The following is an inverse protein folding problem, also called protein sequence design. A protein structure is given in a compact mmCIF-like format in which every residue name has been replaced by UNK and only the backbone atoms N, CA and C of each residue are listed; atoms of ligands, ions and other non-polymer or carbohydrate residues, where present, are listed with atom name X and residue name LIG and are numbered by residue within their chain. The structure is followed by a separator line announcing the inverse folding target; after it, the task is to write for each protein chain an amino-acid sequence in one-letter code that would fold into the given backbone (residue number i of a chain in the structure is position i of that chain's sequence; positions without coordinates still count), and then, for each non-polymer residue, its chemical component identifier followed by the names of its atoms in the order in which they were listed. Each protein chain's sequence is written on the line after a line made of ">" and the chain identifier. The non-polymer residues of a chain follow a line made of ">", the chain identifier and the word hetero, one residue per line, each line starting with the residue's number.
data_IF_263656474795
#
_entry.id   IF_263656474795
#
_cell.length_a   1.000
_cell.length_b   1.000
_cell.length_c   1.000
_cell.angle_alpha   90.00
_cell.angle_beta   90.00
_cell.angle_gamma   90.00
#
_symmetry.space_group_name_H-M   'P 1'
#
loop_
_entity.id
_entity.type
_entity.pdbx_description
1 polymer ?
#
# COMPACT_ATOMS: atom_id res chain seq x y z
N UNK A 1 -64.55 20.60 -4.73
CA UNK A 1 -63.37 20.05 -5.26
C UNK A 1 -61.95 20.49 -5.13
N UNK A 2 -61.86 21.32 -4.54
CA UNK A 2 -60.60 22.04 -4.02
C UNK A 2 -59.71 21.10 -2.57
N UNK A 3 -60.44 20.85 -1.95
CA UNK A 3 -59.88 20.25 -0.63
C UNK A 3 -59.25 19.03 -0.86
N UNK A 4 -59.63 17.76 -2.46
CA UNK A 4 -59.01 17.19 -2.82
C UNK A 4 -57.73 16.86 -3.57
N UNK A 5 -57.41 18.38 -4.54
CA UNK A 5 -56.28 18.57 -4.83
C UNK A 5 -55.39 19.10 -3.97
N UNK A 6 -55.62 19.46 -3.04
CA UNK A 6 -54.77 19.74 -1.82
C UNK A 6 -54.48 19.06 -0.61
N UNK A 7 -54.72 17.63 -0.53
CA UNK A 7 -54.58 16.55 0.14
C UNK A 7 -53.09 15.81 -0.92
N UNK A 8 -53.74 15.65 -2.36
CA UNK A 8 -52.45 15.10 -3.23
C UNK A 8 -51.73 15.78 -2.97
N UNK A 9 -51.36 16.90 -2.80
CA UNK A 9 -50.40 17.85 -3.12
C UNK A 9 -49.16 17.51 -1.61
N UNK A 10 -50.23 17.76 -0.68
CA UNK A 10 -49.20 17.44 0.60
C UNK A 10 -49.03 15.77 0.96
N UNK A 11 -49.43 14.88 0.13
CA UNK A 11 -48.82 13.44 0.43
C UNK A 11 -47.85 13.65 -0.64
N UNK A 12 -47.83 14.48 -1.84
CA UNK A 12 -46.39 14.04 -2.74
C UNK A 12 -44.99 15.19 -2.07
N UNK A 13 -46.14 15.77 -0.82
CA UNK A 13 -44.39 16.75 -0.43
C UNK A 13 -44.07 15.57 1.14
N UNK A 14 -44.65 14.89 1.11
CA UNK A 14 -44.49 13.76 2.55
C UNK A 14 -43.66 12.51 1.58
N UNK A 15 -44.04 12.06 1.05
CA UNK A 15 -42.84 10.95 0.19
C UNK A 15 -41.75 11.58 -0.16
N UNK A 16 -41.65 13.10 -0.70
CA UNK A 16 -40.46 13.24 -1.68
C UNK A 16 -39.14 13.30 -0.25
N UNK A 17 -40.31 14.13 0.89
CA UNK A 17 -39.24 14.32 1.84
C UNK A 17 -38.52 13.02 2.81
N UNK A 18 -39.68 12.03 2.75
CA UNK A 18 -39.19 10.86 3.41
C UNK A 18 -38.33 9.88 2.76
N UNK A 19 -38.33 9.99 1.23
CA UNK A 19 -36.98 9.40 0.48
C UNK A 19 -35.70 10.05 0.77
N UNK A 20 -35.89 11.43 0.75
CA UNK A 20 -34.50 12.35 0.67
C UNK A 20 -33.81 12.01 2.72
N UNK A 21 -34.37 11.75 3.41
CA UNK A 21 -34.40 11.43 4.54
C UNK A 21 -33.85 10.19 4.65
N UNK A 22 -34.19 8.99 3.52
CA UNK A 22 -33.43 7.81 3.63
C UNK A 22 -32.40 7.84 2.75
N UNK A 23 -32.35 8.68 1.93
CA UNK A 23 -30.65 8.92 1.01
C UNK A 23 -29.69 9.52 1.88
N UNK A 24 -30.24 10.85 3.08
CA UNK A 24 -29.13 10.78 3.66
C UNK A 24 -28.71 9.88 4.73
N UNK A 25 -29.68 9.55 5.53
CA UNK A 25 -29.32 7.98 6.43
C UNK A 25 -28.07 7.09 5.35
N UNK A 26 -28.46 6.73 4.63
CA UNK A 26 -27.69 5.50 4.07
C UNK A 26 -26.67 6.46 3.51
N UNK A 27 -26.33 7.42 3.62
CA UNK A 27 -24.79 8.38 3.39
C UNK A 27 -23.92 8.62 4.36
N UNK A 28 -24.45 8.62 5.42
CA UNK A 28 -24.13 9.00 6.90
C UNK A 28 -24.10 7.23 7.41
N UNK A 29 -24.54 6.67 7.39
CA UNK A 29 -24.26 5.15 8.06
C UNK A 29 -23.27 4.84 6.82
N UNK A 30 -22.71 4.78 5.74
CA UNK A 30 -21.59 4.03 4.75
C UNK A 30 -20.39 3.93 6.33
N UNK A 31 -20.11 3.01 6.52
CA UNK A 31 -19.04 2.60 7.44
C UNK A 31 -17.64 3.67 6.49
N UNK A 32 -17.22 4.23 7.20
CA UNK A 32 -15.43 4.62 7.20
C UNK A 32 -15.31 3.32 6.55
N UNK A 33 -14.98 3.04 5.09
CA UNK A 33 -13.76 2.34 4.77
C UNK A 33 -12.41 2.27 5.61
N UNK A 34 -12.36 1.58 6.52
CA UNK A 34 -10.68 1.20 7.16
C UNK A 34 -9.99 1.21 5.84
N UNK A 35 -9.82 2.02 5.35
CA UNK A 35 -8.05 1.62 4.36
C UNK A 35 -7.84 0.42 4.98
N UNK A 36 -7.72 -0.41 4.35
CA UNK A 36 -7.34 -1.65 4.83
C UNK A 36 -5.52 -1.62 4.24
N UNK A 37 -5.15 -1.42 5.12
CA UNK A 37 -3.65 -1.70 5.14
C UNK A 37 -3.08 -2.37 4.51
N UNK A 38 -2.39 -2.12 3.28
CA UNK A 38 -2.27 -3.68 2.41
C UNK A 38 -1.41 -4.44 3.24
N UNK A 39 -1.84 -5.84 3.08
CA UNK A 39 -1.35 -6.85 4.10
C UNK A 39 -0.43 -6.80 3.61
N UNK A 40 0.95 -7.12 4.66
CA UNK A 40 2.24 -6.94 4.62
C UNK A 40 2.29 -8.61 4.43
N UNK A 41 2.77 -9.06 3.08
CA UNK A 41 3.17 -10.54 2.74
C UNK A 41 4.77 -10.83 3.47
N UNK A 42 4.81 -11.68 3.85
CA UNK A 42 6.40 -12.32 3.90
C UNK A 42 6.13 -13.57 2.96
N UNK A 43 7.37 -13.89 2.46
CA UNK A 43 7.88 -14.53 1.46
C UNK A 43 9.76 -14.77 2.04
N UNK A 44 10.01 -15.86 1.87
CA UNK A 44 11.07 -15.96 2.43
C UNK A 44 11.79 -15.57 3.49
N UNK A 45 11.01 -14.81 4.75
CA UNK A 45 11.39 -13.93 6.08
C UNK A 45 11.25 -12.72 5.15
N UNK A 46 11.52 -12.48 4.04
CA UNK A 46 11.38 -10.95 3.67
C UNK A 46 9.79 -10.34 4.09
N UNK A 47 9.34 -9.42 4.55
CA UNK A 47 8.06 -8.66 4.61
C UNK A 47 8.14 -7.58 3.56
N UNK A 48 6.99 -7.35 3.14
CA UNK A 48 6.41 -7.05 1.70
C UNK A 48 5.45 -6.04 1.92
N UNK A 49 5.16 -4.43 1.61
CA UNK A 49 3.79 -3.87 1.55
C UNK A 49 4.09 -3.55 -0.11
N UNK A 50 2.85 -4.12 -0.69
CA UNK A 50 2.79 -3.64 -2.12
C UNK A 50 1.80 -2.00 -1.64
N UNK A 51 2.25 -1.39 -2.43
CA UNK A 51 1.53 0.40 -2.15
C UNK A 51 1.29 0.93 -1.25
N UNK A 52 1.79 0.82 -0.37
CA UNK A 52 1.70 0.92 1.12
C UNK A 52 0.86 2.81 1.13
N UNK A 53 0.30 3.73 1.69
CA UNK A 53 -0.71 4.70 1.31
C UNK A 53 0.35 5.80 1.71
N UNK A 54 0.27 6.86 1.34
CA UNK A 54 1.51 7.98 1.55
C UNK A 54 1.77 8.32 2.88
N UNK A 55 0.34 8.19 4.04
CA UNK A 55 0.45 8.19 5.28
C UNK A 55 1.13 7.53 5.72
N UNK A 56 1.61 5.59 5.45
CA UNK A 56 2.09 4.76 5.83
C UNK A 56 3.74 5.67 5.71
N UNK A 57 4.31 6.06 4.59
CA UNK A 57 5.38 6.35 4.00
C UNK A 57 5.94 7.65 5.25
N UNK A 58 4.95 8.68 5.29
CA UNK A 58 5.10 9.76 5.98
C UNK A 58 5.30 9.77 7.78
N UNK A 59 4.54 8.77 8.00
CA UNK A 59 5.02 8.01 9.71
C UNK A 59 6.13 7.13 9.76
N UNK A 60 6.71 6.45 8.27
CA UNK A 60 7.89 5.57 8.57
C UNK A 60 9.12 7.15 8.56
N UNK A 61 8.81 8.34 7.76
CA UNK A 61 9.78 9.54 7.73
C UNK A 61 10.29 8.74 6.25
N UNK A 62 9.98 8.04 5.46
CA UNK A 62 10.94 7.02 4.23
C UNK A 62 11.84 8.37 3.41
N UNK A 63 11.07 9.56 3.09
CA UNK A 63 11.87 10.91 2.14
C UNK A 63 12.58 11.36 2.57
N UNK A 64 13.15 10.73 4.22
CA UNK A 64 14.11 11.76 4.63
C UNK A 64 15.35 10.82 5.04
N UNK A 65 15.12 9.37 4.37
CA UNK A 65 15.93 8.24 4.09
C UNK A 65 16.75 9.11 3.22
N UNK A 66 17.87 7.67 3.02
CA UNK A 66 19.33 7.52 2.02
C UNK A 66 18.59 7.20 0.81
N UNK A 67 19.51 7.21 -0.06
CA UNK A 67 19.02 7.29 -1.15
C UNK A 67 19.60 6.18 -1.78
N UNK A 68 19.72 5.22 -2.81
CA UNK A 68 20.39 3.95 -3.40
C UNK A 68 19.89 3.79 -4.65
N UNK A 69 20.70 3.96 -5.62
CA UNK A 69 20.76 3.88 -7.75
C UNK A 69 21.68 2.57 -8.01
N UNK A 70 20.49 2.18 -8.25
CA UNK A 70 21.45 0.88 -9.21
C UNK A 70 20.98 0.58 -10.70
N UNK A 71 22.48 0.15 -11.23
CA UNK A 71 21.76 -0.18 -12.77
C UNK A 71 21.39 -2.17 -12.63
N UNK A 72 21.13 -2.56 -13.96
CA UNK A 72 20.95 -3.51 -14.26
C UNK A 72 22.09 -4.80 -14.22
N UNK A 73 21.97 -5.50 -12.89
CA UNK A 73 23.17 -6.29 -12.52
C UNK A 73 22.73 -7.50 -11.29
N UNK A 74 23.42 -8.69 -11.89
CA UNK A 74 22.99 -9.76 -10.85
C UNK A 74 24.77 -9.68 -9.86
N UNK A 75 24.06 -9.48 -8.55
CA UNK A 75 25.05 -9.90 -7.61
C UNK A 75 25.05 -10.33 -6.43
N UNK A 76 25.81 -10.86 -6.01
CA UNK A 76 25.06 -11.39 -4.02
C UNK A 76 25.09 -10.26 -3.24
N UNK A 77 24.68 -10.46 -2.20
CA UNK A 77 24.60 -9.85 -1.05
C UNK A 77 24.40 -10.26 0.10
N UNK A 78 24.58 -9.33 1.46
CA UNK A 78 24.29 -9.75 2.72
C UNK A 78 24.18 -9.03 3.31
N UNK A 79 22.93 -8.71 4.49
CA UNK A 79 22.44 -7.49 4.93
C UNK A 79 23.23 -7.49 6.43
N UNK A 80 23.90 -6.31 6.55
CA UNK A 80 25.04 -6.46 8.13
C UNK A 80 24.04 -5.70 8.86
N UNK A 81 22.63 -5.19 8.72
CA UNK A 81 21.41 -4.52 9.30
C UNK A 81 20.20 -5.11 8.85
N UNK A 82 19.23 -4.86 9.66
CA UNK A 82 17.83 -4.82 9.12
C UNK A 82 17.58 -3.77 8.28
N UNK A 83 17.14 -3.72 7.11
CA UNK A 83 17.17 -2.93 6.19
C UNK A 83 15.68 -2.70 6.00
N UNK A 84 15.01 -1.55 5.91
CA UNK A 84 13.61 -1.50 5.58
C UNK A 84 14.20 -0.64 3.90
N UNK A 85 13.92 -0.73 2.87
CA UNK A 85 13.48 0.12 1.61
C UNK A 85 11.93 0.27 1.23
N UNK A 86 12.00 1.35 0.69
CA UNK A 86 10.77 1.88 -0.29
C UNK A 86 11.65 2.05 -1.69
N UNK A 87 11.16 1.29 -2.62
CA UNK A 87 11.54 1.33 -4.30
C UNK A 87 10.77 2.57 -5.02
N UNK A 88 11.78 3.43 -5.24
CA UNK A 88 10.85 4.39 -6.50
C UNK A 88 11.05 3.96 -7.60
N UNK A 89 11.96 3.17 -8.36
CA UNK A 89 11.90 2.69 -9.98
C UNK A 89 12.52 1.64 -9.78
N UNK A 90 12.06 0.65 -10.57
CA UNK A 90 12.74 -0.37 -10.98
C UNK A 90 12.30 -1.82 -10.80
N UNK A 91 12.96 -3.02 -11.09
CA UNK A 91 12.21 -3.80 -11.00
C UNK A 91 13.33 -4.98 -10.43
N UNK A 92 13.51 -5.73 -9.29
CA UNK A 92 14.24 -6.85 -8.59
C UNK A 92 14.08 -8.17 -8.85
N UNK A 93 14.54 -9.18 -8.97
CA UNK A 93 14.61 -10.13 -8.45
C UNK A 93 15.10 -10.71 -7.51
N UNK A 94 14.39 -11.36 -6.28
CA UNK A 94 15.13 -11.97 -4.95
C UNK A 94 15.32 -13.27 -4.85
N UNK A 95 16.50 -13.53 -4.86
CA UNK A 95 16.95 -15.11 -4.32
C UNK A 95 17.44 -15.26 -2.93
N UNK A 96 16.37 -16.00 -1.90
CA UNK A 96 17.17 -15.59 -1.14
C UNK A 96 17.91 -17.14 -0.38
N UNK A 97 19.30 -17.18 0.16
CA UNK A 97 20.07 -18.56 -0.13
C UNK A 97 19.36 -19.75 1.13
N UNK A 98 19.01 -20.64 0.37
CA UNK A 98 18.31 -21.81 1.84
C UNK A 98 17.09 -22.03 1.80
N UNK A 99 16.26 -21.20 0.07
CA UNK A 99 14.87 -21.58 -0.64
C UNK A 99 15.13 -21.78 -1.99
N UNK A 100 14.40 -22.52 -2.36
CA UNK A 100 14.03 -22.92 -3.96
C UNK A 100 13.68 -21.19 -4.50
N UNK A 101 13.62 -21.10 -5.83
CA UNK A 101 12.70 -19.75 -6.46
C UNK A 101 13.18 -18.35 -5.99
N UNK A 102 12.22 -17.86 -6.60
CA UNK A 102 12.58 -16.17 -6.47
C UNK A 102 11.02 -15.44 -6.29
N UNK A 103 11.34 -13.97 -6.17
CA UNK A 103 10.00 -13.45 -5.74
C UNK A 103 10.92 -11.75 -6.38
N UNK A 104 10.08 -10.83 -7.23
CA UNK A 104 10.14 -9.45 -7.18
C UNK A 104 9.61 -8.71 -6.69
N UNK A 105 10.51 -7.67 -6.32
CA UNK A 105 10.22 -6.43 -5.96
C UNK A 105 10.35 -5.35 -6.85
N UNK A 106 9.64 -4.67 -6.70
CA UNK A 106 9.24 -3.34 -7.51
C UNK A 106 9.11 -1.94 -6.67
N UNK A 107 8.74 -0.97 -7.89
CA UNK A 107 8.91 0.68 -7.60
C UNK A 107 7.19 0.05 -7.30
N UNK A 108 7.17 1.15 -5.76
CA UNK A 108 5.80 1.00 -4.55
C UNK A 108 5.54 -0.06 -3.63
N UNK A 109 6.82 -0.68 -3.90
CA UNK A 109 6.89 -1.70 -2.67
C UNK A 109 7.63 -0.98 -1.63
N UNK A 110 7.59 -1.31 -0.14
CA UNK A 110 8.04 -1.49 1.30
C UNK A 110 8.70 -2.92 1.59
N UNK A 111 10.03 -3.30 1.93
CA UNK A 111 10.36 -4.01 2.27
C UNK A 111 11.25 -4.37 3.04
N UNK A 112 10.91 -4.79 3.49
CA UNK A 112 12.45 -5.71 4.84
C UNK A 112 12.80 -6.18 5.03
N UNK A 113 14.94 -6.27 4.49
CA UNK A 113 15.53 -7.73 4.66
C UNK A 113 15.73 -7.83 5.98
N UNK A 114 15.42 -8.74 6.80
CA UNK A 114 16.50 -9.14 8.05
C UNK A 114 18.03 -9.00 8.31
N UNK A 115 18.36 -8.88 9.22
CA UNK A 115 20.22 -8.93 9.35
C UNK A 115 20.19 -9.86 9.02
N UNK A 116 21.97 -10.34 8.52
CA UNK A 116 22.57 -11.50 8.56
C UNK A 116 21.71 -12.19 7.32
N UNK A 117 20.32 -11.97 5.88
CA UNK A 117 20.00 -12.35 5.07
C UNK A 117 20.82 -12.05 4.28
N UNK A 118 21.31 -13.86 3.42
CA UNK A 118 21.83 -13.75 2.55
C UNK A 118 21.17 -13.73 1.18
N UNK A 119 21.25 -12.90 0.27
CA UNK A 119 20.46 -13.01 -1.02
C UNK A 119 20.95 -12.54 -2.06
N UNK A 120 20.69 -13.25 -3.38
CA UNK A 120 20.98 -12.64 -4.92
C UNK A 120 19.84 -11.66 -5.70
N UNK A 121 20.92 -10.56 -4.98
CA UNK A 121 19.46 -10.04 -6.57
C UNK A 121 19.90 -9.76 -7.25
N UNK A 122 19.06 -9.60 -8.85
CA UNK A 122 18.87 -10.04 -10.13
C UNK A 122 18.22 -8.65 -10.34
N UNK A 123 19.30 -7.10 -10.63
CA UNK A 123 18.36 -6.24 -10.98
C UNK A 123 18.26 -5.99 -12.40
N UNK A 124 16.36 -6.40 -12.86
CA UNK A 124 16.56 -6.30 -14.31
C UNK A 124 15.61 -4.66 -14.92
N UNK A 125 15.59 -4.29 -14.06
CA UNK A 125 15.16 -2.68 -14.50
C UNK A 125 15.87 -2.12 -13.59
N UNK A 126 16.84 -0.71 -13.95
CA UNK A 126 17.08 -0.10 -12.83
C UNK A 126 16.36 0.24 -12.13
N UNK A 127 17.34 0.57 -10.60
CA UNK A 127 16.50 0.64 -9.12
C UNK A 127 17.01 1.94 -8.50
N UNK A 128 15.95 3.08 -8.17
CA UNK A 128 15.90 3.92 -7.10
C UNK A 128 15.35 3.42 -5.64
N UNK A 129 15.88 3.85 -4.63
CA UNK A 129 15.26 3.50 -3.48
C UNK A 129 15.84 4.31 -2.62
N UNK A 130 14.98 4.63 -1.16
CA UNK A 130 15.13 4.44 -0.45
C UNK A 130 15.42 3.63 0.92
N UNK A 131 16.62 3.95 1.60
CA UNK A 131 16.51 2.92 2.45
C UNK A 131 17.25 3.63 3.87
N UNK A 132 16.70 2.63 5.47
CA UNK A 132 16.83 2.68 6.52
C UNK A 132 17.24 1.57 6.99
N UNK A 133 18.59 1.58 7.94
CA UNK A 133 19.25 0.37 8.39
C UNK A 133 18.75 0.52 10.17
N UNK A 134 18.31 -0.51 10.81
CA UNK A 134 19.08 -0.86 12.01
C UNK A 134 19.88 -1.61 12.48
N UNK A 135 20.49 -1.44 12.77
CA UNK A 135 21.51 -1.96 14.05
C UNK A 135 21.06 -3.00 14.66
#
# INVERSE_FOLDING_TARGET
>A
MSAILSNRRVILLAVVAAVLSLFLSLVITRPKQKEESPMATEIFGVKIEKNPPESRLVELGVRTWRTWEGSPSKFPWEFKATETMYLLEGKVKVNVDGYDGWFEIGAGDLVVFPKEMKVTWDITEAVKKHYSLEK
#
